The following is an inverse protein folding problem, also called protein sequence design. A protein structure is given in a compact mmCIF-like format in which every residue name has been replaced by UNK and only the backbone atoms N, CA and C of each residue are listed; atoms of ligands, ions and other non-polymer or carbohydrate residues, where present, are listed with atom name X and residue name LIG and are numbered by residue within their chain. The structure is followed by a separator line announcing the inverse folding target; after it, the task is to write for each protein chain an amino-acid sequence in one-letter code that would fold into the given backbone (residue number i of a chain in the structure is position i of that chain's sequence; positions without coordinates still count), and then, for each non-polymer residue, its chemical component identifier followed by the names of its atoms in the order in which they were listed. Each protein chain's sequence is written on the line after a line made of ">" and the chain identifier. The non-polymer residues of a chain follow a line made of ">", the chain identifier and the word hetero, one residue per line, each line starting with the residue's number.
data_IF_854694817026
#
_entry.id   IF_854694817026
#
_cell.length_a   1.000
_cell.length_b   1.000
_cell.length_c   1.000
_cell.angle_alpha   90.00
_cell.angle_beta   90.00
_cell.angle_gamma   90.00
#
_symmetry.space_group_name_H-M   'P 1'
#
loop_
_entity.id
_entity.type
_entity.pdbx_description
1 polymer ?
#
# COMPACT_ATOMS: atom_id res chain seq x y z
N UNK A 1 5.87 -11.79 -22.21
CA UNK A 1 6.63 -10.69 -23.25
C UNK A 1 6.24 -9.66 -22.34
N UNK A 2 7.33 -8.66 -21.56
CA UNK A 2 6.63 -7.09 -20.84
C UNK A 2 6.15 -6.23 -22.77
N UNK A 3 5.60 -5.41 -22.23
CA UNK A 3 4.91 -4.52 -23.11
C UNK A 3 6.16 -3.26 -23.94
N UNK A 4 6.29 -2.87 -25.03
CA UNK A 4 6.67 -1.42 -25.43
C UNK A 4 6.52 -0.82 -24.10
N UNK A 5 5.88 -0.46 -23.47
CA UNK A 5 5.35 0.33 -22.79
C UNK A 5 6.09 0.21 -21.04
N UNK A 6 6.13 -0.75 -20.65
CA UNK A 6 6.76 -0.98 -19.93
C UNK A 6 8.48 -0.85 -20.09
N UNK A 7 8.79 -0.97 -21.32
CA UNK A 7 10.37 -0.43 -21.18
C UNK A 7 10.77 1.26 -21.04
N UNK A 8 9.67 1.79 -21.99
CA UNK A 8 9.61 3.30 -21.92
C UNK A 8 9.73 3.56 -20.28
N UNK A 9 8.47 2.89 -19.21
CA UNK A 9 7.88 3.62 -18.26
C UNK A 9 9.64 2.98 -17.40
N UNK A 10 10.11 1.61 -17.21
CA UNK A 10 11.28 1.16 -16.64
C UNK A 10 12.82 2.28 -17.05
N UNK A 11 12.57 2.66 -18.00
CA UNK A 11 14.07 3.44 -18.71
C UNK A 11 13.87 4.39 -17.77
N UNK A 12 12.70 5.10 -18.01
CA UNK A 12 12.15 6.46 -16.91
C UNK A 12 12.78 6.89 -15.55
N UNK A 13 11.99 5.53 -15.11
CA UNK A 13 12.39 5.54 -13.71
C UNK A 13 14.19 4.99 -13.36
N UNK A 14 14.63 4.21 -14.41
CA UNK A 14 16.04 4.10 -13.90
C UNK A 14 16.56 5.66 -14.45
N UNK A 15 15.98 6.39 -15.50
CA UNK A 15 16.82 8.08 -15.55
C UNK A 15 16.43 9.27 -14.33
N UNK A 16 14.91 8.91 -13.97
CA UNK A 16 15.26 9.64 -12.78
C UNK A 16 15.51 9.45 -11.42
N UNK A 17 16.61 8.38 -11.50
CA UNK A 17 17.62 7.76 -10.49
C UNK A 17 16.64 7.73 -9.16
N UNK A 18 15.53 7.39 -9.23
CA UNK A 18 14.90 6.43 -7.99
C UNK A 18 15.29 5.50 -7.05
N UNK A 19 15.80 4.29 -7.83
CA UNK A 19 16.77 3.78 -7.47
C UNK A 19 18.08 4.42 -6.70
N UNK A 20 18.82 5.42 -7.18
CA UNK A 20 19.83 5.81 -6.64
C UNK A 20 19.85 6.44 -5.12
N UNK A 21 18.31 6.79 -4.69
CA UNK A 21 17.59 7.86 -3.73
C UNK A 21 17.60 6.20 -2.50
N UNK A 22 17.25 5.46 -2.99
CA UNK A 22 17.07 3.98 -2.46
C UNK A 22 18.26 3.14 -2.38
N UNK A 23 19.47 3.51 -2.47
CA UNK A 23 20.69 3.10 -2.30
C UNK A 23 21.31 3.98 -1.35
N UNK A 24 20.84 4.98 -0.95
CA UNK A 24 21.47 5.48 0.15
C UNK A 24 20.95 5.10 1.80
N UNK A 25 22.12 4.88 2.66
CA UNK A 25 21.73 5.41 4.41
C UNK A 25 22.61 6.13 4.74
N UNK A 26 21.80 6.86 5.61
CA UNK A 26 20.31 7.39 5.78
C UNK A 26 19.34 7.24 4.21
N UNK A 27 18.31 6.97 4.17
CA UNK A 27 18.24 7.08 2.74
C UNK A 27 17.61 8.41 2.99
N UNK A 28 17.36 8.53 1.90
CA UNK A 28 17.20 10.25 1.16
C UNK A 28 15.58 10.90 1.28
N UNK A 29 15.13 10.21 2.30
CA UNK A 29 14.06 10.61 2.27
C UNK A 29 13.37 12.21 2.30
N UNK A 30 14.14 13.43 3.22
CA UNK A 30 13.47 14.53 2.49
C UNK A 30 13.64 14.87 0.66
N UNK A 31 14.30 14.05 -0.07
CA UNK A 31 14.03 14.05 -1.51
C UNK A 31 12.72 13.15 -1.69
N UNK A 32 12.24 12.51 -1.43
CA UNK A 32 11.15 11.73 -1.81
C UNK A 32 10.30 12.11 -1.36
N UNK A 33 9.90 13.26 -0.16
CA UNK A 33 9.25 13.60 0.23
C UNK A 33 9.19 15.29 -0.40
N UNK A 34 9.74 15.66 -1.53
CA UNK A 34 9.59 16.75 -2.65
C UNK A 34 8.52 16.26 -3.39
N UNK A 35 8.16 14.57 -3.61
CA UNK A 35 7.11 14.65 -4.07
C UNK A 35 5.66 14.22 -3.70
N UNK A 36 5.95 14.55 -2.51
CA UNK A 36 4.57 14.57 -1.33
C UNK A 36 3.25 15.55 -2.24
N UNK A 37 2.14 15.00 -1.87
CA UNK A 37 0.77 15.80 -2.01
C UNK A 37 -0.30 15.38 -0.95
N UNK A 38 -0.03 16.09 0.05
CA UNK A 38 -1.07 16.29 1.14
C UNK A 38 -2.18 16.85 0.61
N UNK A 39 -2.56 17.74 -0.82
CA UNK A 39 -3.83 18.39 -0.69
C UNK A 39 -4.19 18.05 -1.99
N UNK A 40 -4.93 17.39 -3.29
CA UNK A 40 -4.58 16.71 -4.28
C UNK A 40 -5.80 18.13 -4.83
N UNK A 41 -4.78 18.20 -6.40
CA UNK A 41 -4.77 19.65 -7.26
C UNK A 41 -6.37 19.05 -7.70
N UNK A 42 -7.09 20.47 -8.22
CA UNK A 42 -8.45 19.92 -8.97
C UNK A 42 -8.41 19.21 -10.37
N UNK A 43 -7.34 19.19 -10.72
CA UNK A 43 -7.25 17.88 -12.69
C UNK A 43 -7.00 16.73 -11.64
N UNK A 44 -6.52 16.38 -10.38
CA UNK A 44 -6.73 15.02 -9.99
C UNK A 44 -7.81 14.82 -9.11
N UNK A 45 -8.73 15.28 -8.95
CA UNK A 45 -9.93 15.09 -8.57
C UNK A 45 -10.69 15.25 -9.96
N UNK A 46 -10.75 15.38 -10.70
CA UNK A 46 -11.64 15.29 -12.16
C UNK A 46 -12.43 14.19 -12.14
N UNK A 47 -13.87 14.61 -11.69
CA UNK A 47 -14.75 13.66 -11.78
C UNK A 47 -15.20 13.35 -9.96
N UNK A 48 -14.65 13.95 -9.13
CA UNK A 48 -14.75 13.38 -7.67
C UNK A 48 -14.89 14.86 -6.88
N UNK A 49 -15.67 14.94 -5.62
CA UNK A 49 -15.18 16.04 -4.97
C UNK A 49 -14.28 15.36 -3.62
N UNK A 50 -13.45 16.50 -2.47
CA UNK A 50 -12.78 16.11 -1.74
C UNK A 50 -13.04 17.13 -0.45
N UNK A 51 -13.30 16.27 0.68
CA UNK A 51 -13.05 17.11 1.75
C UNK A 51 -12.09 16.39 2.81
N UNK A 52 -11.50 17.15 3.58
CA UNK A 52 -10.56 16.81 4.92
C UNK A 52 -11.12 16.61 5.89
N UNK A 53 -10.70 15.90 6.87
CA UNK A 53 -10.60 15.61 8.46
C UNK A 53 -9.73 15.01 9.35
N UNK A 54 -9.54 15.11 10.53
CA UNK A 54 -7.94 14.83 11.14
C UNK A 54 -8.68 13.79 12.02
N UNK A 55 -7.61 12.48 12.39
CA UNK A 55 -7.89 11.78 13.42
C UNK A 55 -6.76 10.91 14.04
N UNK A 56 -6.29 12.00 15.11
CA UNK A 56 -4.97 12.32 15.23
C UNK A 56 -4.07 12.99 14.91
N UNK A 57 -3.10 12.20 13.89
CA UNK A 57 -2.18 13.25 13.35
C UNK A 57 -2.34 12.84 11.89
N UNK A 58 -3.38 11.30 11.89
CA UNK A 58 -3.73 11.72 10.54
C UNK A 58 -4.42 12.60 9.76
N UNK A 59 -4.17 13.19 8.33
CA UNK A 59 -4.86 13.58 7.88
C UNK A 59 -6.00 12.72 6.65
N UNK A 60 -6.71 12.75 6.90
CA UNK A 60 -8.02 11.89 5.52
C UNK A 60 -8.51 12.35 4.82
N UNK A 61 -7.87 12.12 3.48
CA UNK A 61 -8.95 13.21 2.75
C UNK A 61 -10.07 11.54 2.13
N UNK A 62 -11.18 12.67 2.47
CA UNK A 62 -12.53 11.41 1.96
C UNK A 62 -12.08 12.30 0.25
N UNK A 63 -12.46 11.35 -0.51
CA UNK A 63 -12.81 11.39 -2.37
C UNK A 63 -13.97 10.82 -2.51
N UNK A 64 -15.01 11.56 -3.39
CA UNK A 64 -16.47 11.03 -3.40
C UNK A 64 -16.79 11.18 -4.92
N UNK A 65 -17.31 10.39 -5.72
CA UNK A 65 -17.44 10.38 -6.95
C UNK A 65 -18.86 11.20 -7.25
N UNK A 66 -18.76 12.13 -8.23
CA UNK A 66 -19.87 13.08 -8.44
C UNK A 66 -20.76 12.18 -9.01
N UNK A 67 -20.79 11.36 -9.28
CA UNK A 67 -21.88 10.22 -10.72
C UNK A 67 -21.62 8.73 -9.82
N UNK A 68 -22.70 7.96 -9.66
CA UNK A 68 -23.39 6.98 -9.75
C UNK A 68 -22.76 6.66 -7.58
N UNK A 69 -22.88 7.66 -7.41
CA UNK A 69 -22.12 7.54 -5.89
C UNK A 69 -22.81 6.60 -5.16
N UNK A 70 -21.88 5.18 -4.49
CA UNK A 70 -22.12 4.31 -3.35
C UNK A 70 -21.58 4.92 -2.19
N UNK A 71 -22.50 5.86 -1.29
CA UNK A 71 -21.87 6.12 0.13
C UNK A 71 -22.05 4.82 0.79
N UNK A 72 -22.85 3.97 0.97
CA UNK A 72 -22.69 2.50 1.68
C UNK A 72 -21.34 2.14 1.93
N UNK A 73 -20.57 2.32 0.97
CA UNK A 73 -19.48 1.61 1.19
C UNK A 73 -18.00 2.23 1.31
N UNK A 74 -16.90 1.93 1.70
CA UNK A 74 -15.43 2.66 2.29
C UNK A 74 -14.34 2.37 1.20
N UNK A 75 -13.47 2.64 0.47
CA UNK A 75 -12.51 2.31 0.36
C UNK A 75 -11.36 3.22 1.50
N UNK A 76 -10.60 2.20 2.20
CA UNK A 76 -9.89 2.89 3.15
C UNK A 76 -8.68 2.27 2.24
N UNK A 77 -7.83 3.86 1.91
CA UNK A 77 -6.18 3.43 1.29
C UNK A 77 -5.47 4.04 2.18
N UNK A 78 -4.51 3.36 2.59
CA UNK A 78 -2.96 3.58 3.61
C UNK A 78 -2.16 3.75 2.23
N UNK A 79 -1.63 4.71 1.80
CA UNK A 79 -0.99 4.57 0.39
C UNK A 79 1.05 4.17 1.16
N UNK A 80 1.81 4.06 0.30
CA UNK A 80 3.32 3.24 0.63
C UNK A 80 3.82 4.97 0.90
N UNK A 81 5.41 4.93 0.36
CA UNK A 81 6.32 5.79 0.26
C UNK A 81 7.14 5.18 1.65
N UNK A 82 7.83 4.19 2.14
CA UNK A 82 8.44 3.32 2.56
C UNK A 82 8.51 3.90 4.32
N UNK A 83 7.15 4.30 4.52
CA UNK A 83 6.99 4.40 5.88
C UNK A 83 7.61 5.98 6.25
N UNK A 84 8.40 6.54 4.94
CA UNK A 84 9.20 7.77 5.52
C UNK A 84 8.55 9.04 4.90
N UNK A 85 7.74 8.73 3.75
CA UNK A 85 7.33 9.62 2.13
C UNK A 85 5.21 9.69 2.44
N UNK A 86 4.84 10.87 2.19
CA UNK A 86 3.32 10.33 1.66
C UNK A 86 3.02 10.32 0.82
N UNK A 87 1.26 10.50 0.55
CA UNK A 87 0.69 10.31 -0.61
C UNK A 87 1.43 10.83 -1.89
N UNK A 88 1.91 10.54 -3.40
CA UNK A 88 1.62 11.05 -4.17
C UNK A 88 1.34 11.03 -5.72
N UNK A 89 1.81 11.32 -6.68
CA UNK A 89 1.03 11.24 -7.66
C UNK A 89 -0.15 10.23 -8.17
N UNK A 90 0.95 8.89 -8.14
CA UNK A 90 0.68 7.35 -7.70
C UNK A 90 -0.99 7.09 -7.10
N UNK A 91 -0.40 7.37 -5.90
CA UNK A 91 -1.43 7.38 -5.42
C UNK A 91 -2.66 7.79 -5.42
N UNK A 92 -2.35 8.89 -5.30
CA UNK A 92 -3.97 9.71 -5.81
C UNK A 92 -4.43 9.28 -7.24
N UNK A 93 -4.17 9.80 -8.11
CA UNK A 93 -4.62 9.10 -9.66
C UNK A 93 -4.90 7.82 -9.36
N UNK A 94 -4.30 6.65 -8.96
CA UNK A 94 -5.26 5.42 -8.53
C UNK A 94 -6.12 5.55 -7.85
N UNK A 95 -6.86 6.33 -6.50
CA UNK A 95 -7.69 6.28 -5.89
C UNK A 95 -8.55 7.29 -6.34
N UNK A 96 -8.46 8.09 -7.56
CA UNK A 96 -9.49 9.14 -8.04
C UNK A 96 -9.80 8.43 -9.13
N UNK A 97 -9.27 7.55 -9.79
CA UNK A 97 -9.63 6.60 -10.83
C UNK A 97 -10.62 6.03 -10.20
N UNK A 98 -10.23 4.44 -9.48
CA UNK A 98 -10.92 3.95 -8.47
C UNK A 98 -12.26 4.87 -8.12
N UNK A 99 -12.31 5.74 -6.99
CA UNK A 99 -13.61 6.26 -6.75
C UNK A 99 -14.26 6.99 -8.07
N UNK A 100 -13.59 7.24 -9.07
CA UNK A 100 -14.65 7.75 -10.15
C UNK A 100 -15.45 6.44 -11.00
N UNK A 101 -14.67 5.11 -11.28
CA UNK A 101 -14.71 3.98 -11.75
C UNK A 101 -15.32 2.97 -11.21
N UNK A 102 -15.86 3.44 -9.91
CA UNK A 102 -16.69 2.21 -9.18
C UNK A 102 -17.62 2.82 -8.39
N UNK A 103 -17.53 3.70 -8.34
CA UNK A 103 -18.70 5.02 -7.85
C UNK A 103 -18.36 4.97 -5.61
N UNK A 104 -17.23 3.75 -5.06
CA UNK A 104 -17.39 3.74 -3.99
C UNK A 104 -16.60 5.29 -3.38
N UNK A 105 -17.26 5.53 -2.12
CA UNK A 105 -16.27 6.68 -1.44
C UNK A 105 -14.93 6.19 -0.90
N UNK A 106 -13.57 7.10 -0.96
CA UNK A 106 -12.69 6.68 -0.65
C UNK A 106 -11.93 7.55 0.23
N UNK A 107 -10.87 6.80 1.45
CA UNK A 107 -10.58 7.80 2.26
C UNK A 107 -9.15 7.77 2.00
N UNK A 108 -8.46 8.58 1.68
CA UNK A 108 -6.45 8.58 1.46
C UNK A 108 -6.04 8.95 3.00
N UNK A 109 -5.10 8.20 3.43
CA UNK A 109 -4.49 8.17 4.68
C UNK A 109 -3.04 8.99 4.48
N UNK A 110 -2.93 10.14 5.03
CA UNK A 110 -1.67 11.03 5.06
C UNK A 110 -1.66 10.78 6.73
N UNK A 111 -1.00 9.45 7.36
CA UNK A 111 -0.48 9.02 8.35
C UNK A 111 0.68 9.79 8.92
N UNK A 112 0.97 9.91 10.03
CA UNK A 112 2.65 10.41 10.04
C UNK A 112 3.66 9.16 9.89
N UNK A 113 5.05 9.79 9.33
CA UNK A 113 5.96 9.20 8.81
C UNK A 113 7.55 9.59 9.19
N UNK A 114 8.44 8.50 9.24
CA UNK A 114 9.13 8.15 9.93
C UNK A 114 10.47 9.26 9.33
N UNK A 115 11.93 10.10 10.04
CA UNK A 115 11.69 9.52 11.61
C UNK A 115 11.60 10.15 12.32
N UNK A 116 10.14 11.32 11.76
CA UNK A 116 9.63 12.01 12.92
C UNK A 116 8.50 10.99 14.34
N UNK A 117 8.20 10.33 13.21
CA UNK A 117 7.13 9.36 14.25
C UNK A 117 7.77 7.44 14.31
N UNK A 118 7.56 6.56 14.72
CA UNK A 118 7.63 5.34 15.18
C UNK A 118 6.89 4.69 14.65
N UNK A 119 7.06 3.29 14.04
CA UNK A 119 6.11 2.13 13.75
C UNK A 119 4.92 2.26 14.60
N UNK A 120 4.99 2.29 16.26
CA UNK A 120 3.84 2.51 17.11
C UNK A 120 3.04 3.11 17.07
N UNK A 121 3.34 4.66 16.56
CA UNK A 121 2.60 5.76 16.55
C UNK A 121 1.96 5.76 14.98
N UNK A 122 2.47 4.94 14.21
CA UNK A 122 1.89 5.13 12.92
C UNK A 122 0.67 4.36 12.89
N UNK A 123 1.15 2.88 13.83
CA UNK A 123 -0.11 2.09 13.66
C UNK A 123 -1.02 2.33 14.67
N UNK A 124 -0.89 2.99 15.64
CA UNK A 124 -1.68 3.63 16.61
C UNK A 124 -3.18 4.59 15.59
N UNK A 125 -2.28 5.61 14.63
CA UNK A 125 -3.10 6.73 13.81
C UNK A 125 -3.74 5.71 13.10
N UNK A 126 -3.30 4.50 12.06
CA UNK A 126 -3.99 3.73 11.49
C UNK A 126 -5.11 3.14 12.55
N UNK A 127 -5.09 2.83 13.61
CA UNK A 127 -5.97 1.85 14.34
C UNK A 127 -7.16 2.95 14.68
N UNK A 128 -6.90 4.24 14.87
CA UNK A 128 -7.63 5.26 15.23
C UNK A 128 -8.61 5.79 13.66
N UNK A 129 -8.32 5.79 12.57
CA UNK A 129 -9.03 5.87 11.68
C UNK A 129 -9.72 4.57 11.31
N UNK A 130 -9.45 4.20 11.19
CA UNK A 130 -9.84 2.37 11.12
C UNK A 130 -11.23 2.82 12.19
N UNK A 131 -11.24 2.96 13.80
CA UNK A 131 -12.21 2.67 14.29
C UNK A 131 -12.93 3.95 14.17
N UNK A 132 -12.56 5.03 13.40
CA UNK A 132 -13.77 6.07 13.15
C UNK A 132 -14.26 5.72 11.79
N UNK A 133 -13.90 4.74 10.87
CA UNK A 133 -14.18 4.25 9.75
C UNK A 133 -15.84 3.55 9.97
N UNK A 134 -15.41 2.95 11.22
CA UNK A 134 -16.53 1.88 11.70
C UNK A 134 -17.67 2.49 12.34
N UNK A 135 -17.45 3.89 13.06
CA UNK A 135 -18.72 5.12 13.50
C UNK A 135 -19.21 5.25 12.32
N UNK A 136 -19.12 4.91 10.83
CA UNK A 136 -19.66 5.72 10.24
C UNK A 136 -20.27 4.57 8.65
N UNK A 137 -19.56 3.57 9.02
CA UNK A 137 -19.05 2.03 7.77
C UNK A 137 -19.68 0.77 8.86
N UNK A 138 -20.98 -0.04 8.35
CA UNK A 138 -20.43 -1.79 8.63
C UNK A 138 -18.92 -2.02 8.43
N UNK A 139 -18.71 -2.90 9.02
CA UNK A 139 -17.33 -3.21 8.89
C UNK A 139 -17.04 -4.05 7.42
N UNK A 140 -18.41 -4.86 7.12
CA UNK A 140 -18.78 -5.45 5.93
C UNK A 140 -18.93 -4.45 4.67
N UNK A 141 -18.86 -3.64 5.14
CA UNK A 141 -18.78 -2.48 3.50
C UNK A 141 -17.46 -1.75 3.64
N UNK A 142 -16.43 -1.86 4.53
CA UNK A 142 -15.10 -0.79 4.38
C UNK A 142 -14.00 -2.40 3.91
N UNK A 143 -13.91 -1.76 2.69
CA UNK A 143 -12.67 -2.37 1.90
C UNK A 143 -11.34 -1.71 1.97
N UNK A 144 -10.07 -2.01 2.25
CA UNK A 144 -9.12 -1.71 2.55
C UNK A 144 -8.11 -2.16 1.63
N UNK A 145 -6.99 -1.07 1.53
CA UNK A 145 -6.06 -0.91 0.56
C UNK A 145 -5.04 -0.57 0.76
N UNK A 146 -4.14 -0.97 0.66
CA UNK A 146 -2.56 0.09 0.65
C UNK A 146 -1.47 -0.92 -0.41
N UNK A 147 -0.24 -0.31 -0.34
CA UNK A 147 0.52 -0.48 -1.20
C UNK A 147 1.88 -0.41 -0.58
N UNK A 148 2.97 -1.15 -1.07
CA UNK A 148 4.22 -1.26 -0.06
C UNK A 148 4.31 -0.94 1.42
N UNK A 149 4.89 -0.23 1.93
CA UNK A 149 4.93 0.37 3.47
C UNK A 149 3.30 0.52 3.91
N UNK A 150 2.04 0.80 2.89
CA UNK A 150 0.86 0.89 3.22
C UNK A 150 0.30 -0.04 3.66
N UNK A 151 0.90 -1.43 2.12
CA UNK A 151 0.28 -2.68 2.50
C UNK A 151 1.03 -3.23 4.03
N UNK A 152 2.05 -3.19 4.34
CA UNK A 152 2.59 -3.48 5.08
C UNK A 152 1.37 -3.01 6.88
N UNK A 153 1.49 -1.72 7.08
CA UNK A 153 0.23 -1.43 7.93
C UNK A 153 -1.07 -1.81 7.51
N UNK A 154 -1.91 -1.99 6.88
CA UNK A 154 -2.97 -2.51 6.42
C UNK A 154 -2.96 -4.02 6.96
N UNK A 155 -2.10 -4.94 6.75
CA UNK A 155 -1.84 -6.39 7.39
C UNK A 155 -1.72 -6.07 8.55
N UNK A 156 -1.07 -5.84 9.09
CA UNK A 156 -0.72 -5.20 10.64
C UNK A 156 -1.81 -4.91 11.33
N UNK A 157 -2.64 -4.17 10.73
CA UNK A 157 -4.11 -3.62 11.50
C UNK A 157 -5.05 -4.67 11.32
N UNK A 158 -5.10 -5.99 10.29
CA UNK A 158 -5.67 -6.45 10.48
C UNK A 158 -5.25 -7.93 11.37
N UNK A 159 -4.33 -8.01 11.46
CA UNK A 159 -3.51 -8.90 12.35
C UNK A 159 -3.72 -8.52 14.27
N UNK A 160 -4.18 -6.83 13.68
CA UNK A 160 -4.53 -6.21 16.08
C UNK A 160 -5.95 -6.84 15.87
N UNK A 161 -7.17 -6.73 14.75
CA UNK A 161 -8.46 -6.50 14.80
C UNK A 161 -8.38 -7.80 15.13
N UNK A 162 -7.95 -8.63 14.63
CA UNK A 162 -8.50 -10.58 14.53
C UNK A 162 -7.76 -10.55 16.49
N UNK A 163 -6.72 -10.41 16.71
CA UNK A 163 -6.03 -10.50 18.42
C UNK A 163 -7.03 -9.85 19.24
N UNK A 164 -7.65 -8.44 19.21
CA UNK A 164 -8.55 -7.65 19.67
C UNK A 164 -9.97 -8.56 19.29
N UNK A 165 -10.75 -10.02 18.79
CA UNK A 165 -11.51 -9.76 18.29
C UNK A 165 -12.75 -8.40 17.76
N UNK A 166 -11.99 -7.37 16.98
CA UNK A 166 -12.43 -6.26 16.35
C UNK A 166 -13.11 -6.83 15.09
N UNK A 167 -14.26 -5.62 14.47
CA UNK A 167 -14.47 -6.00 13.16
C UNK A 167 -13.75 -6.11 12.41
N UNK A 168 -13.92 -6.88 11.54
CA UNK A 168 -13.13 -7.14 10.14
C UNK A 168 -13.50 -6.18 8.91
N UNK A 169 -12.47 -6.02 8.11
CA UNK A 169 -13.10 -5.08 6.88
C UNK A 169 -13.40 -6.33 6.47
N UNK A 170 -14.51 -6.31 4.95
CA UNK A 170 -14.71 -6.76 3.62
C UNK A 170 -13.86 -7.55 3.54
N UNK A 171 -12.70 -6.67 2.80
CA UNK A 171 -11.77 -7.36 1.88
C UNK A 171 -10.55 -6.35 2.39
N UNK A 172 -9.41 -7.30 2.23
CA UNK A 172 -7.97 -6.49 1.82
C UNK A 172 -7.61 -6.49 0.52
N UNK A 173 -6.85 -5.11 -0.08
CA UNK A 173 -6.04 -5.02 -1.28
C UNK A 173 -4.47 -4.78 -0.79
N UNK A 174 -3.92 -5.55 -0.89
CA UNK A 174 -2.55 -5.55 -0.98
C UNK A 174 -1.75 -5.46 -2.03
N UNK A 175 -0.95 -4.21 -2.30
CA UNK A 175 -0.08 -4.51 -3.32
C UNK A 175 1.05 -4.42 -3.28
N UNK A 176 1.93 -5.14 -3.66
CA UNK A 176 3.74 -5.27 -3.37
C UNK A 176 3.93 -4.75 -1.86
N UNK A 177 3.33 -5.58 -0.94
CA UNK A 177 3.28 -5.06 0.46
C UNK A 177 4.65 -5.44 1.36
N UNK A 178 5.06 -4.60 1.91
CA UNK A 178 6.66 -4.94 3.06
C UNK A 178 5.98 -5.92 4.12
N UNK A 179 6.76 -7.21 3.86
CA UNK A 179 6.28 -8.60 4.43
C UNK A 179 7.32 -8.70 5.95
N UNK A 180 8.72 -8.32 5.82
CA UNK A 180 9.57 -8.51 6.48
C UNK A 180 10.64 -7.20 6.13
N UNK A 181 10.75 -6.65 7.41
CA UNK A 181 11.54 -5.46 7.38
C UNK A 181 13.02 -5.36 7.42
N UNK A 182 13.87 -6.87 8.11
CA UNK A 182 15.44 -7.00 8.29
C UNK A 182 15.61 -7.36 7.03
N UNK A 183 15.14 -7.80 5.87
CA UNK A 183 15.09 -8.44 4.08
C UNK A 183 16.70 -9.24 4.10
N UNK A 184 16.06 -10.34 5.02
CA UNK A 184 17.45 -11.63 5.13
C UNK A 184 17.41 -12.78 4.27
N UNK A 185 16.45 -12.51 3.53
CA UNK A 185 15.86 -13.15 2.18
C UNK A 185 16.78 -13.79 1.32
N UNK A 186 17.90 -14.60 1.00
CA UNK A 186 18.71 -14.80 -0.10
C UNK A 186 18.84 -14.37 -1.32
N UNK A 187 17.17 -14.73 -1.79
CA UNK A 187 16.74 -14.39 -2.83
C UNK A 187 16.80 -13.09 -3.50
N UNK A 188 16.47 -12.31 -2.04
CA UNK A 188 16.41 -10.51 -2.85
C UNK A 188 18.15 -9.55 -3.28
N UNK A 189 19.12 -10.99 -2.93
CA UNK A 189 20.20 -10.20 -3.66
C UNK A 189 20.59 -10.09 -5.43
N UNK A 190 19.93 -11.67 -5.69
CA UNK A 190 19.63 -11.65 -6.85
C UNK A 190 18.54 -10.45 -7.66
N UNK A 191 17.89 -10.25 -7.09
CA UNK A 191 16.79 -9.48 -7.43
C UNK A 191 16.92 -7.97 -7.58
N UNK A 192 17.88 -7.67 -6.44
CA UNK A 192 18.20 -6.04 -6.25
C UNK A 192 18.37 -5.61 -7.61
N UNK A 193 19.89 -5.66 -8.66
CA UNK A 193 19.87 -5.25 -9.29
C UNK A 193 19.20 -5.17 -10.96
N UNK A 194 17.89 -5.92 -10.72
CA UNK A 194 16.69 -5.88 -11.30
C UNK A 194 15.88 -4.72 -10.70
N UNK A 195 15.53 -4.71 -10.18
CA UNK A 195 14.23 -3.63 -9.98
C UNK A 195 15.29 -2.19 -9.89
N UNK A 196 14.29 -1.45 -10.74
CA UNK A 196 14.03 -0.52 -11.05
C UNK A 196 13.78 1.11 -10.41
N UNK A 197 13.54 0.81 -8.72
CA UNK A 197 12.83 1.60 -7.94
C UNK A 197 13.15 1.88 -6.76
N UNK A 198 13.53 0.44 -5.96
CA UNK A 198 13.92 0.17 -4.70
C UNK A 198 15.37 -0.59 -4.73
N UNK A 199 15.78 -0.41 -3.22
CA UNK A 199 16.85 -1.04 -3.29
C UNK A 199 16.96 -1.82 -1.48
N UNK A 200 17.66 -2.24 -1.46
CA UNK A 200 17.75 -3.31 -0.11
C UNK A 200 18.14 -2.86 0.69
N UNK A 201 19.05 -1.74 0.87
CA UNK A 201 19.51 -1.14 1.58
C UNK A 201 18.62 0.17 1.70
N UNK A 202 18.06 0.89 0.80
CA UNK A 202 17.24 1.99 1.37
C UNK A 202 16.36 0.93 2.14
N UNK A 203 15.05 0.20 1.56
CA UNK A 203 14.61 -0.30 2.35
C UNK A 203 14.86 -0.64 4.13
N UNK A 204 16.07 -1.10 4.46
CA UNK A 204 16.67 -1.79 5.57
C UNK A 204 16.50 -0.33 6.38
N UNK A 205 16.92 0.81 5.66
CA UNK A 205 17.41 2.15 6.24
C UNK A 205 16.36 2.85 6.48
N UNK A 206 15.22 3.01 6.15
CA UNK A 206 13.65 3.21 6.16
C UNK A 206 13.32 2.75 7.62
N UNK A 207 13.02 1.21 7.56
CA UNK A 207 13.19 0.55 8.79
C UNK A 207 13.51 0.75 9.99
N UNK A 208 14.80 1.03 9.87
CA UNK A 208 15.59 1.41 10.96
C UNK A 208 14.90 2.89 11.47
N UNK A 209 14.91 3.63 10.34
CA UNK A 209 14.11 5.07 11.09
C UNK A 209 12.97 5.02 11.40
N UNK A 210 12.02 3.66 11.62
CA UNK A 210 10.90 3.82 11.82
C UNK A 210 10.58 2.87 13.45
N UNK A 211 11.50 2.14 13.03
CA UNK A 211 11.30 0.90 14.00
C UNK A 211 11.49 1.32 16.02
N UNK A 212 12.24 2.37 16.19
CA UNK A 212 11.75 2.75 17.33
C UNK A 212 12.25 1.71 18.65
N UNK A 213 12.14 1.28 19.35
CA UNK A 213 12.93 0.48 20.01
C UNK A 213 12.36 -1.24 19.87
N UNK A 214 11.59 -0.95 19.21
CA UNK A 214 11.26 -2.70 18.49
C UNK A 214 12.09 -3.56 18.06
N UNK A 215 12.60 -5.02 18.00
CA UNK A 215 13.21 -5.68 16.54
C UNK A 215 12.90 -5.00 15.50
N UNK A 216 13.08 -5.94 14.18
CA UNK A 216 13.11 -5.43 13.43
C UNK A 216 11.99 -6.58 12.92
N UNK A 217 11.96 -7.57 13.60
CA UNK A 217 11.57 -9.15 13.47
C UNK A 217 9.94 -8.63 14.30
N UNK A 218 9.68 -7.89 14.74
CA UNK A 218 8.67 -7.28 15.52
C UNK A 218 7.56 -7.09 14.42
N UNK A 219 6.81 -8.04 14.91
CA UNK A 219 5.10 -7.80 13.92
C UNK A 219 4.17 -6.70 13.61
N UNK A 220 4.79 -5.75 14.34
CA UNK A 220 3.72 -4.35 13.58
C UNK A 220 5.05 -4.03 12.47
N UNK A 221 5.97 -4.50 12.28
CA UNK A 221 6.79 -4.10 11.70
C UNK A 221 7.41 -5.11 10.16
N UNK A 222 7.22 -6.59 11.06
CA UNK A 222 7.02 -7.25 9.64
C UNK A 222 5.93 -8.28 9.89
N UNK A 223 5.02 -8.36 9.36
CA UNK A 223 4.07 -8.69 9.69
C UNK A 223 3.86 -10.39 9.46
N UNK A 224 5.11 -10.58 8.72
CA UNK A 224 5.49 -12.21 8.36
C UNK A 224 5.96 -13.09 10.18
N UNK A 225 5.97 -12.31 10.96
CA UNK A 225 6.02 -12.75 12.12
C UNK A 225 4.92 -12.87 12.69
N UNK A 226 4.27 -12.25 12.29
CA UNK A 226 2.64 -12.19 13.13
C UNK A 226 1.73 -13.66 12.29
N UNK A 227 0.60 -13.65 13.33
CA UNK A 227 -0.34 -14.68 12.34
C UNK A 227 -1.46 -13.67 11.15
N UNK A 228 -1.99 -14.49 10.25
CA UNK A 228 -2.53 -14.21 9.38
C UNK A 228 -4.01 -15.31 9.64
N UNK A 229 -4.09 -15.74 10.49
CA UNK A 229 -5.46 -16.77 10.83
C UNK A 229 -6.59 -15.54 10.92
N UNK A 230 -7.85 -15.97 10.37
CA UNK A 230 -8.71 -15.25 10.53
C UNK A 230 -8.68 -13.89 9.68
N UNK A 231 -7.75 -13.78 9.05
CA UNK A 231 -7.88 -12.65 8.04
C UNK A 231 -9.22 -13.17 6.93
N UNK A 232 -9.49 -11.62 6.76
CA UNK A 232 -10.86 -11.79 5.78
C UNK A 232 -10.19 -11.98 4.10
N UNK A 233 -11.04 -11.61 2.92
CA UNK A 233 -10.35 -12.32 1.81
C UNK A 233 -9.31 -11.60 1.47
N UNK A 234 -8.08 -11.89 1.17
CA UNK A 234 -7.34 -11.11 0.31
C UNK A 234 -6.71 -10.82 -0.76
N UNK A 235 -6.53 -10.26 -1.75
CA UNK A 235 -6.18 -9.67 -2.61
C UNK A 235 -4.51 -9.10 -2.80
N UNK A 236 -3.69 -9.98 -3.39
CA UNK A 236 -2.32 -9.78 -3.33
C UNK A 236 -1.75 -9.75 -4.70
N UNK A 237 -1.07 -8.54 -4.59
CA UNK A 237 -0.68 -8.01 -6.33
C UNK A 237 0.83 -8.38 -5.62
N UNK A 238 1.92 -8.94 -6.43
CA UNK A 238 3.31 -9.08 -6.26
C UNK A 238 3.87 -8.64 -7.84
N UNK A 239 5.39 -8.31 -7.51
CA UNK A 239 5.77 -7.77 -9.29
C UNK A 239 6.99 -8.50 -9.11
N UNK A 240 7.52 -9.30 -10.22
CA UNK A 240 9.02 -10.23 -9.93
C UNK A 240 10.18 -9.68 -9.28
N UNK A 241 10.10 -8.51 -10.08
CA UNK A 241 11.16 -7.84 -9.95
C UNK A 241 11.37 -6.38 -9.09
N UNK A 242 10.70 -6.71 -7.91
CA UNK A 242 10.48 -6.08 -6.81
C UNK A 242 11.43 -6.70 -5.64
N UNK A 243 12.39 -6.18 -4.92
CA UNK A 243 13.38 -6.29 -3.82
C UNK A 243 12.36 -7.10 -2.50
N UNK A 244 11.13 -6.60 -2.43
CA UNK A 244 10.08 -7.31 -1.73
C UNK A 244 9.17 -8.77 -2.05
N UNK A 245 9.58 -8.91 -3.30
CA UNK A 245 9.29 -9.94 -3.64
C UNK A 245 9.43 -11.39 -3.12
N UNK A 246 10.73 -11.86 -2.95
CA UNK A 246 10.89 -12.98 -2.02
C UNK A 246 10.03 -12.62 -0.85
N UNK A 247 10.05 -11.87 -0.05
CA UNK A 247 9.40 -12.32 1.67
C UNK A 247 7.56 -11.91 0.70
N UNK A 248 7.52 -11.33 -0.52
CA UNK A 248 5.87 -11.55 -0.41
C UNK A 248 5.48 -13.07 -0.68
N UNK A 249 6.39 -14.32 -1.16
CA UNK A 249 6.07 -15.74 -1.67
C UNK A 249 6.07 -16.21 -0.31
N UNK A 250 7.42 -15.44 0.81
CA UNK A 250 6.83 -16.36 2.38
C UNK A 250 5.40 -15.94 2.88
N UNK A 251 5.10 -14.48 2.91
CA UNK A 251 4.12 -14.31 3.24
C UNK A 251 2.88 -14.82 2.56
N UNK A 252 2.73 -15.12 1.17
CA UNK A 252 1.71 -15.89 0.35
C UNK A 252 1.38 -17.69 0.94
N UNK A 253 2.67 -17.64 0.87
CA UNK A 253 2.63 -19.26 1.57
C UNK A 253 2.30 -19.34 2.81
N UNK A 254 2.44 -18.67 4.02
CA UNK A 254 1.95 -18.18 5.26
C UNK A 254 0.27 -18.24 5.34
N UNK A 255 0.18 -17.36 4.24
CA UNK A 255 -1.59 -16.90 4.43
C UNK A 255 -2.27 -18.12 3.96
N UNK A 256 -1.58 -18.76 2.74
CA UNK A 256 -2.46 -20.26 2.28
C UNK A 256 -2.57 -21.44 3.64
N UNK A 257 -1.12 -21.27 4.02
CA UNK A 257 -0.70 -22.56 4.94
C UNK A 257 -1.97 -22.05 6.44
N UNK A 258 -2.61 -20.70 6.57
CA UNK A 258 -3.58 -20.25 7.53
C UNK A 258 -4.44 -20.24 7.14
N UNK A 259 -5.09 -20.68 6.25
CA UNK A 259 -6.56 -20.45 5.67
C UNK A 259 -7.15 -19.70 5.38
N UNK A 260 -5.93 -18.51 4.43
CA UNK A 260 -6.50 -17.12 4.17
C UNK A 260 -7.74 -17.14 3.12
N UNK A 261 -8.50 -16.94 2.27
CA UNK A 261 -9.18 -16.62 1.13
C UNK A 261 -8.20 -16.05 0.18
N UNK A 262 -7.29 -16.20 -0.55
CA UNK A 262 -6.06 -15.53 -1.31
C UNK A 262 -5.93 -15.85 -2.87
N UNK A 263 -6.15 -14.16 -3.00
CA UNK A 263 -6.18 -14.23 -4.70
C UNK A 263 -5.25 -13.58 -4.65
N UNK A 264 -4.25 -14.37 -5.97
CA UNK A 264 -2.54 -13.59 -5.95
C UNK A 264 -2.34 -13.45 -8.05
N UNK A 265 -2.39 -12.01 -7.96
CA UNK A 265 -1.64 -11.26 -9.15
C UNK A 265 -0.26 -11.23 -8.95
N UNK A 266 0.05 -12.15 -9.92
CA UNK A 266 1.78 -11.81 -9.87
C UNK A 266 2.12 -11.33 -11.45
N UNK A 267 2.75 -10.12 -11.33
CA UNK A 267 3.19 -9.94 -11.96
C UNK A 267 4.71 -10.33 -13.13
N UNK A 268 4.80 -10.96 -13.94
CA UNK A 268 6.00 -11.15 -14.37
C UNK A 268 7.18 -10.21 -15.06
N UNK A 269 7.92 -10.16 -14.34
CA UNK A 269 9.01 -9.18 -14.43
C UNK A 269 8.56 -7.76 -14.03
N UNK A 270 7.32 -7.76 -13.45
CA UNK A 270 6.96 -6.09 -13.04
C UNK A 270 7.65 -5.43 -12.06
N UNK A 271 7.63 -4.10 -12.13
CA UNK A 271 8.90 -3.72 -11.01
C UNK A 271 7.49 -3.49 -9.49
N UNK A 272 8.22 -3.07 -8.32
CA UNK A 272 7.18 -2.44 -7.58
C UNK A 272 6.28 -1.81 -7.76
N UNK A 273 4.99 -1.52 -6.99
CA UNK A 273 4.32 -1.28 -7.35
C UNK A 273 3.46 -0.87 -8.67
N UNK A 274 4.03 -2.23 -9.31
CA UNK A 274 3.41 -2.06 -11.08
C UNK A 274 1.66 -2.14 -11.30
N UNK A 275 0.67 -2.67 -10.46
CA UNK A 275 -0.52 -2.11 -10.61
C UNK A 275 -1.02 -0.70 -11.07
N UNK A 276 0.37 0.13 -10.34
CA UNK A 276 -0.34 1.72 -9.68
C UNK A 276 0.56 2.74 -10.89
N UNK A 277 1.42 2.34 -10.96
CA UNK A 277 2.46 2.55 -12.42
C UNK A 277 1.35 3.22 -14.04
N UNK A 278 1.94 4.60 -14.07
CA UNK A 278 0.92 4.87 -15.53
C UNK A 278 1.32 4.55 -16.50
N UNK A 279 0.73 4.79 -17.67
CA UNK A 279 0.95 4.40 -19.48
C UNK A 279 1.68 2.88 -19.66
N UNK A 280 1.93 2.08 -18.40
CA UNK A 280 1.74 0.32 -19.03
C UNK A 280 0.82 -0.06 -19.02
N UNK A 281 0.94 -1.00 -20.07
CA UNK A 281 -0.43 -2.12 -20.26
C UNK A 281 -1.04 -2.82 -19.43
N UNK A 282 0.43 -3.48 -18.91
CA UNK A 282 0.16 -4.27 -17.99
C UNK A 282 -0.24 -3.51 -16.34
N UNK A 283 -0.04 -2.58 -15.97
CA UNK A 283 -0.51 -1.93 -14.77
C UNK A 283 -1.99 -1.47 -15.19
N UNK A 284 -2.46 -0.77 -16.46
CA UNK A 284 -3.83 -0.82 -16.75
C UNK A 284 -4.24 -1.73 -16.48
N UNK A 285 -4.20 -3.20 -16.79
CA UNK A 285 -4.71 -4.16 -16.35
C UNK A 285 -5.30 -4.77 -15.25
N UNK A 286 -4.03 -4.51 -14.36
CA UNK A 286 -3.88 -4.66 -12.82
C UNK A 286 -4.82 -3.56 -12.30
N UNK A 287 -5.00 -2.52 -12.59
CA UNK A 287 -5.96 -1.63 -11.84
C UNK A 287 -7.00 -2.11 -12.48
N UNK A 288 -7.47 -2.03 -13.48
CA UNK A 288 -9.28 -2.86 -13.87
C UNK A 288 -9.09 -3.90 -13.20
N UNK A 289 -8.30 -4.90 -12.63
CA UNK A 289 -8.87 -5.68 -11.70
C UNK A 289 -9.11 -5.38 -10.18
N UNK A 290 -7.91 -4.51 -9.65
CA UNK A 290 -8.38 -4.06 -8.84
C UNK A 290 -10.01 -3.11 -8.92
N UNK A 291 -10.33 -2.53 -9.54
CA UNK A 291 -11.43 -1.98 -10.01
C UNK A 291 -13.00 -3.37 -10.02
N UNK A 292 -12.11 -4.34 -10.65
CA UNK A 292 -13.79 -5.26 -11.03
C UNK A 292 -13.43 -5.68 -9.70
N UNK A 293 -12.52 -6.13 -8.37
CA UNK A 293 -12.34 -6.49 -7.07
C UNK A 293 -13.32 -5.75 -6.41
N UNK A 294 -13.13 -4.64 -6.26
CA UNK A 294 -14.38 -3.17 -5.46
C UNK A 294 -15.82 -3.93 -6.08
N UNK A 295 -15.98 -3.45 -7.99
CA UNK A 295 -17.21 -3.54 -8.09
C UNK A 295 -18.03 -5.03 -7.55
N UNK A 296 -17.53 -6.23 -7.41
CA UNK A 296 -18.01 -7.04 -6.67
C UNK A 296 -18.25 -7.33 -5.71
N UNK A 297 -17.77 -6.59 -4.97
CA UNK A 297 -18.18 -6.48 -2.97
C UNK A 297 -19.29 -5.16 -2.91
N UNK A 298 -19.14 -4.65 -4.41
CA UNK A 298 -20.13 -3.37 -4.00
C UNK A 298 -21.72 -3.77 -4.71
N UNK A 299 -22.41 -5.48 -4.52
CA UNK A 299 -23.31 -5.69 -5.24
C UNK A 299 -23.96 -6.36 -3.95
#
# INVERSE_FOLDING_TARGET
>A
MPSLSYYIVTTFLRLKGVKKIFSQNPILYKKLRKEDIHKPSKRMLKGNSSTQFKVLRTLVTTVEPQKNKNDLFLLFYCPGGAFVSGPNMLSWDSLTRLAKNTGITAWMLDYPKAPESKILEMTQNIDAVYAKALEIYPASNIIVMGDSAGGNLILTLTQRLVAKGLPLPKRLIAICPVFDGVLTNPEIDAIDPLDCMLSKKGIQSAREMCQGDLALTDPLLSPLYGSFKGFPPVDLFMGEYDVLYPDQKLGRDKMKAEGVALNVILGEKMPHVWPLLPFMKESVKALNEIEQIILEELR
#
